data_IF_315408633586
#
_entry.id   IF_315408633586
#
_cell.length_a   1.000
_cell.length_b   1.000
_cell.length_c   1.000
_cell.angle_alpha   90.00
_cell.angle_beta   90.00
_cell.angle_gamma   90.00
#
_symmetry.space_group_name_H-M   'P 1'
#
loop_
_entity.id
_entity.type
_entity.pdbx_description
1 polymer ?
#
# COMPACT_ATOMS: atom_id res chain seq x y z
N UNK A 1 -13.31 -2.05 14.80
CA UNK A 1 -12.61 -3.11 13.94
C UNK A 1 -13.17 -4.66 13.13
N UNK A 2 -12.74 -4.80 12.48
CA UNK A 2 -12.92 -5.97 11.17
C UNK A 2 -12.10 -7.42 11.73
N UNK A 3 -13.38 -8.09 12.15
CA UNK A 3 -12.84 -9.45 12.61
C UNK A 3 -11.71 -10.07 11.89
N UNK A 4 -11.96 -10.33 10.88
CA UNK A 4 -11.09 -10.55 9.46
C UNK A 4 -9.76 -9.24 8.68
N UNK A 5 -10.00 -8.32 9.14
CA UNK A 5 -8.75 -7.42 8.92
C UNK A 5 -7.37 -7.63 8.85
N UNK A 6 -6.91 -7.72 7.64
CA UNK A 6 -5.94 -8.05 7.26
C UNK A 6 -4.64 -7.15 7.46
N UNK A 7 -3.57 -7.42 8.32
CA UNK A 7 -2.71 -6.74 8.65
C UNK A 7 -1.43 -7.00 8.09
N UNK A 8 -0.13 -6.93 7.63
CA UNK A 8 1.14 -8.12 7.19
C UNK A 8 2.18 -6.63 6.68
N UNK A 9 3.11 -6.78 8.25
CA UNK A 9 4.37 -5.71 7.29
C UNK A 9 5.06 -5.93 5.98
N UNK A 10 5.55 -4.79 5.69
CA UNK A 10 6.26 -5.19 4.55
C UNK A 10 7.24 -4.07 4.20
N UNK A 11 7.84 -3.79 3.09
CA UNK A 11 8.64 -2.29 2.87
C UNK A 11 8.41 -1.93 1.47
N UNK A 12 8.04 -0.75 1.40
CA UNK A 12 8.20 -0.20 -0.17
C UNK A 12 9.74 0.91 -0.01
N UNK A 13 10.17 0.45 -0.82
CA UNK A 13 11.96 0.58 -1.26
C UNK A 13 12.38 1.34 -0.11
N UNK A 14 12.33 0.82 0.83
CA UNK A 14 13.20 0.97 2.23
C UNK A 14 12.45 1.64 3.29
N UNK A 15 11.27 1.71 3.37
CA UNK A 15 9.94 2.33 3.97
C UNK A 15 9.21 1.52 4.61
N UNK A 16 9.06 1.74 5.88
CA UNK A 16 7.94 1.16 6.57
C UNK A 16 6.63 1.10 5.97
N UNK A 17 5.91 -0.26 5.90
CA UNK A 17 4.56 -0.56 5.52
C UNK A 17 4.02 -1.33 5.75
N UNK A 18 2.49 -1.48 5.59
CA UNK A 18 1.64 -2.60 5.78
C UNK A 18 0.24 -2.71 4.85
N UNK A 19 0.18 -4.01 4.54
CA UNK A 19 -1.12 -4.31 3.92
C UNK A 19 -2.12 -4.27 4.73
N UNK A 20 -3.30 -3.28 4.40
CA UNK A 20 -4.54 -3.46 4.92
C UNK A 20 -5.74 -3.76 4.55
N UNK A 21 -6.63 -4.15 4.62
CA UNK A 21 -7.45 -4.09 3.52
C UNK A 21 -8.61 -4.88 5.03
N UNK A 22 -10.00 -4.26 4.86
CA UNK A 22 -11.35 -4.84 5.91
C UNK A 22 -11.41 -6.39 5.73
N UNK A 23 -11.41 -7.30 4.40
CA UNK A 23 -10.98 -8.40 3.80
C UNK A 23 -9.87 -8.49 3.29
N UNK A 24 -9.56 -9.97 3.61
CA UNK A 24 -8.26 -10.03 2.46
C UNK A 24 -9.09 -10.46 1.45
N UNK A 25 -9.37 -9.61 0.13
CA UNK A 25 -9.85 -10.13 -1.20
C UNK A 25 -9.09 -10.04 -2.44
N UNK A 26 -7.75 -10.50 -1.96
CA UNK A 26 -6.47 -10.11 -2.72
C UNK A 26 -6.79 -11.26 -4.03
N UNK A 27 -6.68 -11.38 -4.75
CA UNK A 27 -5.73 -10.35 -5.62
C UNK A 27 -6.46 -9.46 -6.23
N UNK A 28 -8.22 -9.13 -6.02
CA UNK A 28 -8.41 -8.26 -6.92
C UNK A 28 -8.32 -6.67 -5.97
N UNK A 29 -7.99 -6.84 -4.87
CA UNK A 29 -8.44 -5.32 -3.99
C UNK A 29 -7.05 -5.37 -2.90
N UNK A 30 -6.52 -4.37 -2.81
CA UNK A 30 -4.86 -3.84 -2.40
C UNK A 30 -5.16 -3.34 -1.55
N UNK A 31 -4.97 -2.69 -0.06
CA UNK A 31 -4.36 -1.27 0.82
C UNK A 31 -3.20 -1.64 0.99
N UNK A 32 -2.37 -0.72 1.14
CA UNK A 32 -1.28 -0.73 1.64
C UNK A 32 -0.82 1.25 2.50
N UNK A 33 -0.73 1.06 3.51
CA UNK A 33 -0.03 2.01 3.84
C UNK A 33 1.13 2.34 4.50
N UNK A 34 2.16 3.54 4.15
CA UNK A 34 3.48 3.60 3.94
C UNK A 34 3.79 4.39 4.98
N UNK A 35 4.49 4.44 5.80
CA UNK A 35 5.40 5.47 6.42
C UNK A 35 6.03 6.29 5.93
N UNK A 36 6.53 7.79 5.63
CA UNK A 36 7.36 8.41 5.57
C UNK A 36 8.08 8.99 6.38
N UNK A 37 7.61 9.74 6.90
CA UNK A 37 8.24 9.93 7.96
C UNK A 37 7.50 9.95 9.44
N UNK A 38 7.87 10.18 10.79
CA UNK A 38 6.85 10.33 12.01
C UNK A 38 5.58 10.85 11.89
N UNK A 39 5.72 11.83 11.51
CA UNK A 39 4.10 13.05 10.86
C UNK A 39 3.65 12.41 9.84
N UNK A 40 4.25 11.76 8.80
CA UNK A 40 3.59 11.53 7.66
C UNK A 40 3.66 10.46 7.25
N UNK A 41 2.25 9.79 6.32
CA UNK A 41 1.67 8.63 5.86
C UNK A 41 0.86 8.78 4.82
N UNK A 42 0.81 7.81 3.55
CA UNK A 42 -0.05 7.74 2.73
C UNK A 42 -0.31 6.32 2.66
N UNK A 43 -1.49 6.26 1.93
CA UNK A 43 -2.32 4.90 1.48
C UNK A 43 -2.45 4.78 0.60
N UNK A 44 -2.19 3.76 -0.53
CA UNK A 44 -2.83 3.44 -1.53
C UNK A 44 -3.61 2.01 -1.81
N UNK A 45 -5.12 2.82 -2.20
CA UNK A 45 -6.11 1.44 -2.22
C UNK A 45 -6.22 1.08 -4.04
N UNK A 46 -5.97 0.27 -3.87
CA UNK A 46 -6.66 -0.41 -5.55
C UNK A 46 -7.59 -1.65 -5.71
N UNK A 47 -8.65 -0.84 -5.97
CA UNK A 47 -10.07 -2.18 -5.74
C UNK A 47 -10.36 -2.40 -7.73
N UNK A 48 -11.07 -3.30 -7.25
CA UNK A 48 -11.64 -4.34 -8.68
C UNK A 48 -10.14 -4.03 -9.81
N UNK A 49 -9.18 -4.77 -9.27
CA UNK A 49 -8.11 -4.58 -10.71
C UNK A 49 -8.97 -6.24 -11.45
N UNK A 50 -9.17 -5.92 -12.55
CA UNK A 50 -9.52 -7.24 -13.91
C UNK A 50 -7.71 -7.80 -14.14
N UNK A 51 -7.84 -8.60 -14.04
CA UNK A 51 -6.91 -9.31 -14.38
C UNK A 51 -5.03 -9.48 -14.11
N UNK A 52 -5.02 -8.26 -13.09
CA UNK A 52 -3.58 -7.67 -13.00
C UNK A 52 -3.93 -8.05 -11.28
N UNK A 53 -2.56 -8.08 -10.50
CA UNK A 53 -2.00 -8.32 -9.25
C UNK A 53 -2.59 -6.85 -8.53
N UNK A 54 -3.62 -6.34 -8.25
CA UNK A 54 -3.55 -5.53 -7.23
C UNK A 54 -2.88 -4.82 -6.01
N UNK A 55 -2.41 -6.01 -5.31
CA UNK A 55 -1.08 -5.24 -4.70
C UNK A 55 0.78 -5.34 -5.67
N UNK A 56 0.61 -5.93 -6.70
CA UNK A 56 1.51 -5.40 -7.74
C UNK A 56 1.39 -3.83 -7.51
N UNK A 57 -0.08 -3.15 -8.39
CA UNK A 57 -0.31 -2.02 -8.88
C UNK A 57 -0.17 -1.32 -7.87
N UNK A 58 -0.87 -1.62 -6.34
CA UNK A 58 -0.60 -0.95 -5.34
C UNK A 58 0.70 -0.52 -4.84
N UNK A 59 1.82 -1.45 -5.21
CA UNK A 59 3.39 -1.37 -5.09
C UNK A 59 4.10 -0.51 -5.55
N UNK A 60 4.00 -0.54 -6.83
CA UNK A 60 4.11 0.54 -8.02
C UNK A 60 3.98 2.02 -7.57
N UNK A 61 2.82 2.05 -7.34
CA UNK A 61 2.04 3.28 -7.67
C UNK A 61 2.76 3.92 -5.66
N UNK A 62 2.93 2.82 -4.88
CA UNK A 62 3.68 3.62 -3.59
C UNK A 62 5.23 3.93 -3.57
N UNK A 63 5.81 2.77 -4.49
CA UNK A 63 7.05 3.61 -5.16
C UNK A 63 7.30 4.66 -5.68
N UNK A 64 6.37 4.52 -6.73
CA UNK A 64 6.23 6.28 -7.26
C UNK A 64 5.81 7.50 -6.67
N UNK A 65 5.35 7.34 -5.84
CA UNK A 65 5.04 8.47 -4.43
C UNK A 65 6.33 9.02 -3.78
N UNK A 66 6.57 7.29 -3.58
CA UNK A 66 8.28 8.10 -2.76
C UNK A 66 9.00 8.89 -3.66
N UNK A 67 9.16 8.46 -4.93
CA UNK A 67 10.37 8.88 -5.48
C UNK A 67 9.98 10.09 -6.16
N UNK A 68 8.48 10.52 -6.28
CA UNK A 68 7.92 12.00 -6.56
C UNK A 68 8.06 12.61 -5.13
N UNK A 69 7.88 12.27 -3.92
CA UNK A 69 8.52 13.33 -2.60
C UNK A 69 9.83 13.37 -2.42
N UNK A 70 11.05 12.56 -2.87
CA UNK A 70 12.24 12.75 -2.72
C UNK A 70 12.48 13.34 -3.90
N UNK A 71 11.74 13.86 -5.01
CA UNK A 71 12.57 14.58 -6.16
C UNK A 71 11.89 16.39 -6.05
N UNK A 72 10.99 16.48 -5.20
CA UNK A 72 10.68 17.76 -4.37
C UNK A 72 11.00 18.25 -3.32
N UNK A 73 11.81 17.27 -2.61
CA UNK A 73 12.72 17.94 -1.81
C UNK A 73 14.21 18.26 -2.11
#
# INVERSE_FOLDING_TARGET
MWPDGYFEPTDIVGYPAVFNSPKNERPKNCGISVGVTDELMFTVFTIEAHEQDACKAAKNVAAAVIETIKAGQ
#
